data_IF_861972220767
#
_entry.id   IF_861972220767
#
_cell.length_a   1.000
_cell.length_b   1.000
_cell.length_c   1.000
_cell.angle_alpha   90.00
_cell.angle_beta   90.00
_cell.angle_gamma   90.00
#
_symmetry.space_group_name_H-M   'P 1'
#
loop_
_entity.id
_entity.type
_entity.pdbx_description
1 polymer ?
#
# COMPACT_ATOMS: atom_id res chain seq x y z
N UNK A 1 7.00 -15.50 -14.61
CA UNK A 1 6.96 -15.36 -13.19
C UNK A 1 7.02 -14.05 -12.00
N UNK A 2 6.57 -13.93 -11.45
CA UNK A 2 6.47 -12.95 -10.30
C UNK A 2 7.06 -12.66 -9.55
N UNK A 3 7.97 -11.48 -9.97
CA UNK A 3 9.41 -11.25 -8.20
C UNK A 3 8.94 -11.78 -6.89
N UNK A 4 10.14 -12.00 -6.71
CA UNK A 4 9.77 -12.47 -5.11
C UNK A 4 9.48 -10.96 -4.27
N UNK A 5 9.63 -9.51 -4.80
CA UNK A 5 8.98 -8.61 -4.07
C UNK A 5 7.34 -8.58 -4.21
N UNK A 6 6.54 -9.08 -5.70
CA UNK A 6 5.55 -9.10 -5.56
C UNK A 6 4.83 -10.07 -5.31
N UNK A 7 5.87 -11.15 -4.37
CA UNK A 7 5.35 -12.41 -3.84
C UNK A 7 5.20 -12.17 -2.58
N UNK A 8 6.02 -11.26 -1.92
CA UNK A 8 6.26 -10.48 -0.47
C UNK A 8 4.85 -10.00 -0.27
N UNK A 9 4.98 -8.86 -1.29
CA UNK A 9 3.88 -8.42 -1.03
C UNK A 9 2.39 -8.57 -1.30
N UNK A 10 2.20 -9.70 -1.43
CA UNK A 10 0.93 -10.35 -1.70
C UNK A 10 0.79 -11.36 -0.34
N UNK A 11 1.80 -11.59 -0.04
CA UNK A 11 1.86 -12.35 1.45
C UNK A 11 1.68 -11.24 2.80
N UNK A 12 2.47 -10.50 2.45
CA UNK A 12 1.59 -9.69 3.47
C UNK A 12 0.52 -8.97 3.40
N UNK A 13 -0.10 -8.34 2.64
CA UNK A 13 -1.40 -8.20 2.13
C UNK A 13 -2.54 -9.19 2.74
N UNK A 14 -1.88 -10.03 2.74
CA UNK A 14 -2.56 -11.62 3.59
C UNK A 14 -3.04 -11.56 4.92
N UNK A 15 -1.47 -11.73 5.04
CA UNK A 15 -1.42 -11.57 6.74
C UNK A 15 -2.31 -10.31 7.39
N UNK A 16 -2.00 -9.48 6.83
CA UNK A 16 -2.28 -7.96 7.08
C UNK A 16 -3.70 -7.92 7.44
N UNK A 17 -4.68 -8.41 6.72
CA UNK A 17 -5.89 -8.49 6.20
C UNK A 17 -6.47 -9.74 7.50
N UNK A 18 -6.01 -10.92 7.66
CA UNK A 18 -6.24 -12.02 8.79
C UNK A 18 -5.66 -11.22 9.86
N UNK A 19 -5.24 -10.44 10.19
CA UNK A 19 -4.18 -10.35 10.87
C UNK A 19 -5.58 -8.86 11.99
N UNK A 20 -5.67 -8.07 10.60
CA UNK A 20 -6.33 -6.72 11.33
C UNK A 20 -7.78 -6.44 10.96
N UNK A 21 -8.41 -7.47 10.32
CA UNK A 21 -10.02 -7.73 9.46
C UNK A 21 -10.65 -6.24 9.12
N UNK A 22 -11.71 -5.75 9.36
CA UNK A 22 -12.11 -4.48 9.26
C UNK A 22 -11.33 -3.23 9.94
N UNK A 23 -9.89 -3.55 10.14
CA UNK A 23 -9.41 -2.28 10.78
C UNK A 23 -8.40 -1.83 9.18
N UNK A 24 -7.90 -2.99 8.31
CA UNK A 24 -7.36 -2.60 7.25
C UNK A 24 -8.79 -2.23 6.08
N UNK A 25 -8.60 -0.81 5.30
CA UNK A 25 -9.88 -0.52 4.45
C UNK A 25 -9.09 -1.25 2.71
N UNK A 26 -7.57 -0.75 2.23
CA UNK A 26 -6.82 -0.85 1.40
C UNK A 26 -5.58 -1.30 1.68
N UNK A 27 -4.98 -1.83 0.58
CA UNK A 27 -3.35 -2.24 0.42
C UNK A 27 -3.17 -2.52 -0.66
N UNK A 28 -2.38 -1.06 -0.95
CA UNK A 28 -2.12 -1.14 -2.76
C UNK A 28 -0.45 -0.88 -2.72
N UNK A 29 0.20 -1.80 -3.69
CA UNK A 29 1.51 -1.87 -4.34
C UNK A 29 1.73 -0.77 -4.79
N UNK A 30 3.15 -0.24 -4.66
CA UNK A 30 3.12 1.05 -5.87
C UNK A 30 4.72 1.12 -5.37
N UNK A 31 5.06 2.01 -6.92
CA UNK A 31 6.49 2.37 -6.31
C UNK A 31 7.34 1.66 -7.96
N UNK A 32 9.07 1.21 -7.71
CA UNK A 32 9.59 0.55 -8.77
C UNK A 32 9.10 -0.85 -9.12
N UNK A 33 8.75 -1.80 -8.04
CA UNK A 33 8.01 -3.32 -7.98
C UNK A 33 6.94 -2.91 -9.50
N UNK A 34 5.76 -2.26 -9.44
CA UNK A 34 4.89 -2.00 -10.19
C UNK A 34 5.35 -1.45 -12.05
N UNK A 35 6.32 -0.50 -11.54
CA UNK A 35 6.58 -0.16 -12.75
C UNK A 35 7.87 -0.98 -13.30
N UNK A 36 8.25 -2.27 -12.99
CA UNK A 36 9.08 -3.43 -13.53
C UNK A 36 10.18 -3.16 -13.57
N UNK A 37 11.14 -1.67 -12.99
CA UNK A 37 11.97 -1.13 -12.46
C UNK A 37 12.99 -1.79 -11.60
N UNK A 38 12.12 -2.65 -10.48
CA UNK A 38 12.74 -3.36 -9.32
C UNK A 38 14.11 -4.54 -9.92
N UNK A 39 14.77 -4.06 -9.07
CA UNK A 39 16.05 -4.74 -9.12
C UNK A 39 16.02 -5.75 -7.41
N UNK A 40 16.44 -7.04 -7.46
CA UNK A 40 16.56 -8.06 -6.11
C UNK A 40 17.42 -6.90 -5.08
N UNK A 41 17.57 -5.92 -4.94
CA UNK A 41 18.20 -4.84 -3.74
C UNK A 41 16.99 -3.74 -3.80
N UNK A 42 15.72 -4.05 -4.20
CA UNK A 42 14.24 -3.04 -4.45
C UNK A 42 13.95 -3.41 -3.21
N UNK A 43 13.60 -1.76 -2.37
CA UNK A 43 12.56 -1.74 -1.83
C UNK A 43 11.27 -1.98 -2.17
N UNK A 44 10.12 -2.72 -1.27
CA UNK A 44 8.73 -3.24 -2.06
C UNK A 44 8.13 -1.97 -0.94
N UNK A 45 7.09 -0.84 -1.77
CA UNK A 45 6.67 0.05 -1.70
C UNK A 45 5.21 -0.51 -1.31
N UNK A 46 4.53 -0.22 -0.07
CA UNK A 46 2.66 -0.35 0.11
C UNK A 46 2.06 0.10 0.97
N UNK A 47 1.28 0.39 0.28
CA UNK A 47 -0.05 2.00 0.98
C UNK A 47 -0.55 1.06 1.69
N UNK A 48 -0.79 1.07 2.81
CA UNK A 48 -1.89 0.89 3.64
C UNK A 48 -2.52 1.65 4.22
N UNK A 49 -4.27 1.82 3.63
CA UNK A 49 -5.51 2.72 4.02
C UNK A 49 -6.22 1.80 5.64
N UNK A 50 -5.94 2.00 6.38
CA UNK A 50 -6.71 1.74 7.63
C UNK A 50 -7.34 2.76 8.39
N UNK A 51 -7.48 2.18 9.42
CA UNK A 51 -8.76 2.99 10.66
C UNK A 51 -7.75 3.72 11.93
N UNK A 52 -7.96 4.53 12.05
CA UNK A 52 -7.06 5.30 12.94
C UNK A 52 -6.81 5.24 14.49
N UNK A 53 -7.07 3.34 14.57
CA UNK A 53 -7.14 2.99 15.67
C UNK A 53 -5.50 2.75 16.09
N UNK A 54 -5.18 3.48 17.38
CA UNK A 54 -4.27 2.91 18.11
C UNK A 54 -3.56 1.32 18.15
N UNK A 55 -2.48 1.32 17.33
CA UNK A 55 -2.38 -0.29 17.17
C UNK A 55 -2.07 -0.98 15.74
N UNK A 56 -3.44 -0.37 15.28
CA UNK A 56 -3.19 -1.01 13.58
C UNK A 56 -2.08 -0.85 12.77
N UNK A 57 -1.55 0.40 12.67
CA UNK A 57 -0.15 0.88 12.23
C UNK A 57 1.05 0.36 12.73
N UNK A 58 0.99 -0.08 14.06
CA UNK A 58 2.53 -1.10 14.55
C UNK A 58 1.97 -1.91 14.24
N UNK A 59 1.03 -2.69 13.88
CA UNK A 59 0.89 -4.45 13.99
C UNK A 59 1.10 -4.68 12.26
N UNK A 60 0.89 -3.37 11.81
CA UNK A 60 1.07 -3.60 10.06
C UNK A 60 2.88 -3.49 10.27
N UNK A 61 3.49 -3.08 10.72
CA UNK A 61 4.64 -2.83 10.64
C UNK A 61 5.55 -4.29 11.11
N UNK A 62 4.99 -4.60 12.61
CA UNK A 62 5.47 -6.18 12.86
C UNK A 62 5.23 -7.28 11.76
N UNK A 63 4.09 -7.35 11.23
CA UNK A 63 3.74 -8.55 9.85
C UNK A 63 4.56 -7.80 8.93
N UNK A 64 4.69 -6.53 8.41
CA UNK A 64 5.75 -6.70 7.11
C UNK A 64 7.23 -6.77 7.43
N UNK A 65 7.81 -6.54 8.61
CA UNK A 65 8.96 -6.96 9.22
C UNK A 65 9.35 -8.50 9.51
N UNK A 66 8.60 -9.31 9.65
CA UNK A 66 8.21 -10.68 9.95
C UNK A 66 8.19 -11.45 8.84
N UNK A 67 7.61 -11.09 7.77
CA UNK A 67 7.99 -11.31 6.09
C UNK A 67 9.20 -11.15 5.24
N UNK A 68 9.64 -9.65 5.71
CA UNK A 68 11.03 -9.31 5.36
C UNK A 68 11.84 -10.45 5.45
N UNK A 69 12.06 -10.87 7.14
CA UNK A 69 13.24 -11.47 7.50
C UNK A 69 12.89 -12.87 6.27
N UNK A 70 11.63 -13.44 6.80
CA UNK A 70 11.35 -14.99 6.38
C UNK A 70 12.08 -14.65 4.32
N UNK A 71 11.50 -13.70 3.81
CA UNK A 71 11.83 -13.61 2.20
C UNK A 71 12.74 -12.74 2.03
N UNK A 72 13.52 -12.38 2.89
CA UNK A 72 15.01 -11.45 2.68
C UNK A 72 14.64 -10.26 1.40
N UNK A 73 13.80 -9.56 2.08
CA UNK A 73 12.81 -8.64 1.23
C UNK A 73 13.45 -7.05 2.58
N UNK A 74 13.22 -6.15 1.78
CA UNK A 74 12.41 -4.96 2.50
C UNK A 74 11.61 -3.71 1.71
N UNK A 75 10.48 -4.05 2.83
CA UNK A 75 9.07 -3.44 2.46
C UNK A 75 8.81 -2.03 3.33
N UNK A 76 8.72 -1.23 2.63
CA UNK A 76 8.05 0.09 3.37
C UNK A 76 7.12 0.52 2.66
N UNK A 77 6.81 1.21 4.12
CA UNK A 77 4.81 0.95 4.60
C UNK A 77 4.76 2.44 4.90
N UNK A 78 3.74 2.66 3.87
CA UNK A 78 3.18 3.81 4.31
C UNK A 78 1.67 4.05 4.57
N UNK A 79 1.37 4.40 5.93
CA UNK A 79 0.43 3.45 6.52
C UNK A 79 -0.52 5.00 6.80
N UNK A 80 -1.84 5.57 6.20
CA UNK A 80 -2.64 6.38 6.04
C UNK A 80 -4.57 6.27 6.47
N UNK A 81 -4.89 6.91 7.24
CA UNK A 81 -6.21 7.25 7.27
C UNK A 81 -6.58 7.66 5.61
N UNK A 82 -8.30 7.13 5.87
CA UNK A 82 -8.80 7.89 4.63
C UNK A 82 -9.15 9.30 4.67
N UNK A 83 -9.21 9.91 5.77
CA UNK A 83 -9.42 11.36 5.77
C UNK A 83 -8.14 11.74 5.54
N UNK A 84 -7.11 11.58 6.25
CA UNK A 84 -5.40 11.91 5.62
C UNK A 84 -5.16 11.76 4.21
N UNK A 85 -5.23 10.30 3.64
CA UNK A 85 -5.11 10.51 2.38
C UNK A 85 -6.02 11.29 1.35
N UNK A 86 -7.41 11.55 1.61
CA UNK A 86 -8.32 12.13 0.93
C UNK A 86 -7.14 13.66 1.03
N UNK A 87 -7.04 14.19 2.56
CA UNK A 87 -6.39 15.75 2.56
C UNK A 87 -5.34 16.01 1.52
N UNK A 88 -4.07 14.42 1.60
CA UNK A 88 -3.39 15.13 0.75
C UNK A 88 -3.27 14.99 -0.48
N UNK A 89 -4.54 14.45 -1.50
CA UNK A 89 -5.00 14.58 -2.74
C UNK A 89 -5.61 16.03 -3.14
N UNK A 90 -6.37 16.36 -2.18
CA UNK A 90 -6.68 17.46 -2.17
C UNK A 90 -5.88 18.45 -2.48
N UNK A 91 -4.66 18.24 -1.58
CA UNK A 91 -3.18 19.21 -1.79
C UNK A 91 -2.45 19.16 -2.82
N UNK A 92 -2.63 18.13 -3.93
CA UNK A 92 -2.29 17.62 -5.07
C UNK A 92 -0.71 17.55 -4.74
N UNK A 93 -0.32 16.40 -3.72
CA UNK A 93 0.85 15.27 -3.83
C UNK A 93 0.56 14.85 -4.56
N UNK A 94 2.23 14.81 -5.26
CA UNK A 94 2.32 13.81 -6.67
C UNK A 94 2.44 12.65 -5.91
N UNK A 95 3.00 12.16 -4.38
CA UNK A 95 2.97 10.45 -4.35
C UNK A 95 1.47 10.11 -4.30
N UNK A 96 0.74 11.13 -3.90
CA UNK A 96 -0.91 10.13 -3.88
C UNK A 96 -1.32 10.02 -4.82
N UNK A 97 -1.12 10.85 -5.74
CA UNK A 97 -1.53 11.06 -7.57
C UNK A 97 -0.58 9.88 -7.86
N UNK A 98 0.44 9.41 -8.04
CA UNK A 98 1.40 8.47 -8.63
C UNK A 98 0.81 6.90 -8.26
N UNK A 99 0.26 6.92 -7.05
CA UNK A 99 -0.04 5.81 -6.19
C UNK A 99 -1.66 4.91 -6.90
N UNK A 100 -2.70 6.30 -7.41
CA UNK A 100 -3.33 6.58 -7.73
C UNK A 100 -3.38 5.87 -8.64
N UNK A 101 -2.52 6.79 -9.46
CA UNK A 101 -2.65 6.34 -10.94
C UNK A 101 -2.39 4.79 -11.38
N UNK A 102 -0.74 4.65 -10.59
CA UNK A 102 0.22 3.75 -10.96
C UNK A 102 -0.17 2.47 -10.06
N UNK A 103 -0.50 2.33 -9.05
CA UNK A 103 -0.47 1.59 -7.84
C UNK A 103 -1.41 0.39 -8.66
N UNK A 104 -1.11 -0.58 -7.59
CA UNK A 104 -1.95 -1.92 -7.68
C UNK A 104 -1.98 -2.43 -6.65
N UNK A 105 -3.81 -2.46 -6.91
CA UNK A 105 -4.48 -2.95 -5.50
C UNK A 105 -4.50 -4.01 -5.16
N UNK A 106 -4.04 -4.77 -3.72
CA UNK A 106 -3.76 -6.10 -3.50
C UNK A 106 -5.05 -6.54 -2.64
N UNK A 107 -5.17 -5.45 -1.45
CA UNK A 107 -6.68 -5.77 -1.08
C UNK A 107 -7.57 -4.14 -1.13
N UNK A 108 -8.56 -4.44 -1.24
CA UNK A 108 -9.93 -2.77 -1.38
C UNK A 108 -11.16 -3.15 -0.86
N UNK A 109 -11.34 -2.53 0.09
CA UNK A 109 -13.13 -3.00 0.70
C UNK A 109 -13.70 -1.49 -0.36
N UNK A 110 -13.77 -1.16 -1.07
CA UNK A 110 -14.06 0.20 -1.99
C UNK A 110 -14.01 1.58 -1.44
N UNK A 111 -12.78 1.25 -0.56
CA UNK A 111 -12.01 3.09 0.30
C UNK A 111 -10.96 3.24 -1.41
N UNK A 112 -10.14 2.81 -1.56
CA UNK A 112 -9.23 3.15 -2.64
C UNK A 112 -10.09 3.67 -3.73
N UNK A 113 -10.85 2.54 -4.36
CA UNK A 113 -11.71 2.94 -5.28
C UNK A 113 -12.43 4.20 -5.58
N UNK A 114 -12.79 4.97 -4.34
CA UNK A 114 -13.70 5.67 -4.23
C UNK A 114 -12.21 7.18 -4.49
N UNK A 115 -11.13 6.86 -4.30
CA UNK A 115 -10.22 7.62 -3.52
C UNK A 115 -9.74 8.19 -5.06
N UNK A 116 -9.72 6.71 -5.96
CA UNK A 116 -9.13 7.47 -7.22
C UNK A 116 -10.19 8.00 -8.02
N UNK A 117 -11.52 7.65 -8.03
CA UNK A 117 -12.73 8.13 -8.86
C UNK A 117 -12.71 10.06 -7.73
N UNK A 118 -12.33 10.61 -7.39
CA UNK A 118 -12.48 11.41 -6.45
C UNK A 118 -10.94 12.71 -7.13
N UNK A 119 -10.09 11.66 -7.63
CA UNK A 119 -8.69 12.22 -8.16
C UNK A 119 -9.43 12.85 -9.33
N UNK A 120 -9.39 14.62 -9.89
CA UNK A 120 -9.44 15.27 -10.47
C UNK A 120 -8.99 14.71 -11.92
N UNK A 121 -9.79 14.63 -13.00
CA UNK A 121 -9.04 13.93 -14.49
C UNK A 121 -8.17 14.98 -14.46
N UNK A 122 -6.34 14.60 -14.10
CA UNK A 122 -5.33 15.30 -14.93
C UNK A 122 -5.76 15.55 -16.37
N UNK A 123 -5.86 17.16 -16.67
CA UNK A 123 -6.09 17.64 -18.07
C UNK A 123 -4.74 16.93 -18.99
N UNK A 124 -4.86 16.30 -20.11
CA UNK A 124 -5.18 16.64 -20.78
C UNK A 124 -4.24 18.35 -21.83
#
# INVERSE_FOLDING_TARGET
MKSIHEKTAREFAAEAVEALGEHIYSIVLYGSVVRGEASDESDIDVLVIGDGQSGAEDRVLDISYEIDLRNRTATSIFYSTPEDFERRLKLGSPFIEDVLSAGKVLHDNGTFKRLREQMPAIGG
#
